data_IF_649773861725
#
_entry.id   IF_649773861725
#
_cell.length_a   1.000
_cell.length_b   1.000
_cell.length_c   1.000
_cell.angle_alpha   90.00
_cell.angle_beta   90.00
_cell.angle_gamma   90.00
#
_symmetry.space_group_name_H-M   'P 1'
#
loop_
_entity.id
_entity.type
_entity.pdbx_description
1 polymer ?
#
# COMPACT_ATOMS: atom_id res chain seq x y z
N UNK A 1 -0.62 52.18 3.09
CA UNK A 1 -0.91 51.24 1.99
C UNK A 1 0.45 51.07 0.74
N UNK A 2 1.36 51.91 0.50
CA UNK A 2 2.24 51.57 -0.67
C UNK A 2 3.47 50.44 -0.58
N UNK A 3 3.46 49.63 1.11
CA UNK A 3 4.83 48.73 1.21
C UNK A 3 4.31 47.43 1.26
N UNK A 4 2.96 47.40 1.76
CA UNK A 4 2.23 46.19 1.34
C UNK A 4 2.27 45.27 0.14
N UNK A 5 2.04 46.34 -1.15
CA UNK A 5 2.38 45.43 -2.75
C UNK A 5 3.65 45.15 -3.00
N UNK A 6 4.65 46.06 -2.22
CA UNK A 6 5.94 45.93 -2.50
C UNK A 6 6.79 43.87 -2.17
N UNK A 7 5.98 43.73 -1.15
CA UNK A 7 5.79 42.24 -0.85
C UNK A 7 5.10 41.53 -1.24
N UNK A 8 3.92 41.51 -2.21
CA UNK A 8 2.92 41.26 -2.40
C UNK A 8 3.64 40.71 -4.15
N UNK A 9 4.34 41.79 -4.57
CA UNK A 9 4.88 41.31 -6.00
C UNK A 9 6.35 40.68 -6.06
N UNK A 10 7.12 40.91 -4.44
CA UNK A 10 8.16 40.12 -4.58
C UNK A 10 7.92 38.42 -4.55
N UNK A 11 6.45 38.08 -3.55
CA UNK A 11 6.11 36.44 -3.60
C UNK A 11 5.43 36.26 -4.70
N UNK A 12 4.71 37.26 -5.63
CA UNK A 12 4.15 36.23 -6.77
C UNK A 12 5.61 36.40 -7.93
N UNK A 13 6.56 36.78 -7.74
CA UNK A 13 7.80 36.95 -8.93
C UNK A 13 8.47 35.61 -8.80
N UNK A 14 8.71 35.32 -7.32
CA UNK A 14 9.33 34.38 -6.55
C UNK A 14 8.35 32.67 -7.11
N UNK A 15 7.41 32.88 -6.72
CA UNK A 15 5.81 31.57 -6.81
C UNK A 15 6.43 31.21 -8.69
N UNK A 16 6.21 32.43 -9.50
CA UNK A 16 6.86 32.27 -11.12
C UNK A 16 7.76 31.79 -11.24
N UNK A 17 8.91 31.93 -10.61
CA UNK A 17 9.97 31.59 -10.82
C UNK A 17 10.31 30.32 -10.58
N UNK A 18 9.70 29.56 -9.21
CA UNK A 18 9.81 28.32 -9.12
C UNK A 18 8.81 27.66 -9.67
N UNK A 19 7.89 27.82 -10.32
CA UNK A 19 7.04 26.97 -11.20
C UNK A 19 8.01 26.93 -12.54
N UNK A 20 8.23 27.64 -13.13
CA UNK A 20 9.62 27.33 -14.56
C UNK A 20 10.74 26.85 -14.16
N UNK A 21 11.21 26.78 -13.13
CA UNK A 21 12.70 26.38 -12.74
C UNK A 21 12.08 24.63 -13.18
N UNK A 22 11.08 24.41 -12.09
CA UNK A 22 10.36 23.08 -11.94
C UNK A 22 9.88 22.46 -13.13
N UNK A 23 9.88 23.48 -13.74
CA UNK A 23 8.86 23.00 -15.69
C UNK A 23 10.52 22.67 -16.57
N UNK A 24 11.19 23.60 -16.37
CA UNK A 24 13.05 23.00 -17.13
C UNK A 24 13.69 22.05 -16.58
N UNK A 25 13.41 21.75 -15.48
CA UNK A 25 13.87 20.41 -15.02
C UNK A 25 13.55 19.01 -15.18
N UNK A 26 12.71 19.00 -16.11
CA UNK A 26 11.95 17.95 -16.34
C UNK A 26 12.18 17.42 -17.94
N UNK A 27 13.22 18.15 -18.21
CA UNK A 27 13.41 17.53 -19.57
C UNK A 27 15.02 16.97 -19.88
N UNK A 28 16.02 16.60 -18.71
CA UNK A 28 16.82 16.22 -19.14
C UNK A 28 16.80 14.71 -18.07
N UNK A 29 17.45 13.25 -19.43
CA UNK A 29 17.86 12.43 -18.72
C UNK A 29 18.64 12.25 -17.73
N UNK A 30 17.96 11.33 -17.06
CA UNK A 30 19.12 10.47 -16.18
C UNK A 30 19.47 9.23 -16.58
N UNK A 31 20.97 9.29 -17.38
CA UNK A 31 21.74 8.08 -17.63
C UNK A 31 21.26 6.85 -16.57
N UNK A 32 21.23 5.97 -17.44
CA UNK A 32 21.50 4.56 -16.48
C UNK A 32 23.13 4.28 -16.72
N UNK A 33 23.67 4.81 -15.71
CA UNK A 33 25.26 3.95 -15.05
C UNK A 33 24.82 2.38 -14.80
N UNK A 34 24.72 1.48 -15.95
CA UNK A 34 25.36 -0.23 -15.06
C UNK A 34 26.42 -0.45 -14.16
N UNK A 35 25.97 -0.90 -13.16
CA UNK A 35 26.94 -1.78 -12.84
C UNK A 35 26.53 -3.44 -12.42
N UNK A 36 27.57 -3.99 -13.00
CA UNK A 36 27.04 -5.39 -13.39
C UNK A 36 28.48 -5.88 -13.05
N UNK A 37 29.14 -6.84 -12.43
CA UNK A 37 28.60 -8.20 -12.58
C UNK A 37 28.99 -8.93 -11.19
N UNK A 38 27.80 -9.97 -10.73
CA UNK A 38 28.16 -11.40 -10.55
C UNK A 38 27.07 -12.12 -11.48
N UNK A 39 27.30 -12.87 -12.47
CA UNK A 39 26.49 -14.15 -12.35
C UNK A 39 27.67 -15.40 -11.68
N UNK A 40 26.78 -15.90 -11.12
CA UNK A 40 26.65 -17.27 -10.41
C UNK A 40 25.74 -17.09 -9.59
N UNK A 41 24.53 -18.11 -9.20
CA UNK A 41 23.77 -19.55 -10.07
C UNK A 41 22.37 -19.39 -10.27
N UNK A 42 22.07 -19.52 -11.55
CA UNK A 42 20.30 -20.19 -11.68
C UNK A 42 18.98 -19.72 -10.63
N UNK A 43 18.41 -18.96 -11.50
CA UNK A 43 16.77 -19.08 -11.56
C UNK A 43 16.28 -18.49 -10.15
N UNK A 44 15.67 -17.51 -10.23
CA UNK A 44 14.66 -17.10 -9.39
C UNK A 44 13.43 -17.51 -9.96
N UNK A 45 13.04 -18.30 -10.99
CA UNK A 45 11.86 -19.20 -11.63
C UNK A 45 11.17 -20.27 -10.47
N UNK A 46 12.08 -20.91 -9.94
CA UNK A 46 11.89 -21.49 -8.54
C UNK A 46 11.66 -21.35 -7.27
N UNK A 47 10.48 -19.76 -7.63
CA UNK A 47 10.24 -19.96 -5.51
C UNK A 47 8.94 -19.67 -6.46
N UNK A 48 8.20 -20.91 -6.54
CA UNK A 48 6.25 -21.08 -6.52
C UNK A 48 5.42 -20.27 -5.63
N UNK A 49 5.31 -18.98 -7.20
CA UNK A 49 4.23 -17.78 -6.04
C UNK A 49 4.00 -16.95 -5.20
N UNK A 50 3.52 -15.97 -5.37
CA UNK A 50 2.81 -15.34 -4.34
C UNK A 50 1.77 -16.79 -3.57
N UNK A 51 1.43 -16.37 -2.33
CA UNK A 51 1.09 -17.39 -1.63
C UNK A 51 0.07 -17.67 -2.21
N UNK A 52 -0.45 -18.53 -2.82
CA UNK A 52 -1.47 -18.87 -3.64
C UNK A 52 -3.31 -18.37 -2.98
N UNK A 53 -3.42 -18.48 -1.29
CA UNK A 53 -4.02 -18.81 -0.67
C UNK A 53 -4.19 -17.18 0.07
N UNK A 54 -3.20 -15.73 -0.24
CA UNK A 54 -3.54 -13.98 0.13
C UNK A 54 -3.61 -13.71 -1.28
N UNK A 55 -4.86 -13.11 -0.90
CA UNK A 55 -5.49 -12.14 -2.01
C UNK A 55 -5.36 -10.29 -1.31
N UNK A 56 -4.87 -10.24 -2.56
CA UNK A 56 -5.21 -8.20 -2.12
C UNK A 56 -6.25 -8.01 -2.43
N UNK A 57 -7.11 -6.87 -1.99
CA UNK A 57 -8.32 -6.63 -2.70
C UNK A 57 -8.19 -5.57 -1.59
N UNK A 58 -9.10 -4.16 -2.11
CA UNK A 58 -9.39 -3.45 -1.80
C UNK A 58 -10.45 -2.88 -1.00
N UNK A 59 -10.86 -1.90 -0.14
CA UNK A 59 -11.81 -1.09 0.73
C UNK A 59 -13.35 -1.59 0.08
N UNK A 60 -13.47 -1.54 -1.37
CA UNK A 60 -15.09 -1.30 -2.11
C UNK A 60 -15.08 -3.16 -2.12
N UNK A 61 -14.12 -4.02 -2.67
CA UNK A 61 -13.87 -5.38 -2.80
C UNK A 61 -14.44 -6.03 -1.40
N UNK A 62 -14.08 -5.52 -0.32
CA UNK A 62 -14.18 -5.77 1.28
C UNK A 62 -15.30 -6.21 1.82
N UNK A 63 -15.43 -4.89 1.74
CA UNK A 63 -17.33 -4.19 1.57
C UNK A 63 -18.34 -4.81 0.57
N UNK A 64 -18.02 -5.32 -0.21
CA UNK A 64 -18.74 -6.75 -1.20
C UNK A 64 -18.98 -8.08 -0.33
N UNK A 65 -17.51 -8.09 -0.04
CA UNK A 65 -17.42 -9.81 0.55
C UNK A 65 -18.08 -9.54 1.87
N UNK A 66 -18.46 -8.31 3.05
CA UNK A 66 -19.07 -8.83 3.63
C UNK A 66 -20.45 -8.60 3.44
N UNK A 67 -20.82 -8.09 2.28
CA UNK A 67 -22.12 -8.12 2.23
C UNK A 67 -22.83 -9.18 1.19
N UNK A 68 -21.74 -9.89 0.75
CA UNK A 68 -22.36 -11.28 0.29
C UNK A 68 -22.91 -12.33 1.38
N UNK A 69 -22.31 -12.29 2.92
CA UNK A 69 -22.44 -12.64 4.02
C UNK A 69 -22.08 -14.73 3.65
N UNK A 70 -20.97 -14.42 2.94
CA UNK A 70 -20.11 -15.64 3.20
C UNK A 70 -19.07 -15.59 3.95
N UNK A 71 -18.88 -16.46 4.48
CA UNK A 71 -17.70 -16.97 5.31
C UNK A 71 -16.27 -16.53 4.49
N UNK A 72 -15.46 -15.52 5.12
CA UNK A 72 -13.98 -15.25 5.14
C UNK A 72 -13.05 -14.40 6.20
N UNK A 73 -12.10 -15.06 5.92
CA UNK A 73 -10.82 -13.92 6.59
C UNK A 73 -10.01 -12.86 5.91
N UNK A 74 -10.54 -11.85 6.53
CA UNK A 74 -9.19 -10.79 6.34
C UNK A 74 -8.02 -10.19 6.93
N UNK A 75 -7.14 -9.25 6.48
CA UNK A 75 -5.55 -9.32 6.97
C UNK A 75 -5.58 -7.98 6.83
N UNK A 76 -6.04 -7.76 8.17
CA UNK A 76 -5.35 -5.60 7.69
C UNK A 76 -4.06 -5.74 8.31
N UNK A 77 -3.70 -4.73 7.22
CA UNK A 77 -1.90 -4.87 7.52
C UNK A 77 -1.33 -3.04 6.93
N UNK A 78 -0.47 -2.93 7.49
CA UNK A 78 0.78 -1.99 6.64
C UNK A 78 1.94 -2.69 6.70
N UNK A 79 2.57 -2.13 4.94
CA UNK A 79 3.91 -2.60 4.44
C UNK A 79 5.12 -2.30 5.30
N UNK A 80 5.22 -0.89 5.77
CA UNK A 80 6.36 -0.34 6.98
C UNK A 80 5.72 -0.84 8.53
N UNK A 81 4.63 -1.50 8.31
CA UNK A 81 4.50 -1.79 9.98
C UNK A 81 5.41 -3.56 10.66
N UNK A 82 6.13 -3.30 11.88
CA UNK A 82 7.18 -3.89 11.99
C UNK A 82 6.56 -5.20 12.85
N UNK A 83 5.17 -4.67 13.48
CA UNK A 83 4.23 -6.08 13.70
C UNK A 83 3.88 -6.76 12.76
N UNK A 84 3.32 -6.09 11.27
CA UNK A 84 2.68 -6.74 10.25
C UNK A 84 3.82 -7.73 9.60
N UNK A 85 5.15 -7.22 9.83
CA UNK A 85 6.15 -7.99 9.16
C UNK A 85 6.29 -9.30 10.02
N UNK A 86 6.40 -9.32 11.06
CA UNK A 86 6.44 -10.28 12.26
C UNK A 86 5.60 -11.39 11.95
N UNK A 87 3.74 -11.29 11.90
CA UNK A 87 2.73 -11.85 11.94
C UNK A 87 2.43 -12.57 10.84
N UNK A 88 3.31 -12.13 9.54
CA UNK A 88 3.02 -12.23 8.08
C UNK A 88 3.13 -13.33 7.69
N UNK A 89 4.48 -14.23 8.08
CA UNK A 89 4.87 -15.31 8.11
C UNK A 89 4.13 -16.67 8.64
N UNK A 90 3.54 -16.24 9.60
CA UNK A 90 2.83 -16.88 10.07
C UNK A 90 0.84 -17.14 9.66
N UNK A 91 0.67 -16.62 9.30
CA UNK A 91 -0.63 -15.93 8.48
C UNK A 91 -0.69 -16.50 7.44
N UNK A 92 0.54 -16.22 6.43
CA UNK A 92 0.45 -17.53 5.12
C UNK A 92 0.63 -19.01 5.62
N UNK A 93 1.27 -19.21 6.71
CA UNK A 93 1.80 -20.98 7.03
C UNK A 93 0.08 -21.34 7.58
N UNK A 94 -0.41 -20.76 8.22
CA UNK A 94 -2.00 -21.26 8.70
C UNK A 94 -3.17 -21.31 6.99
N UNK A 95 -2.55 -20.17 6.73
CA UNK A 95 -3.73 -20.20 5.07
C UNK A 95 -2.66 -21.05 4.33
N UNK A 96 -1.97 -21.11 4.49
CA UNK A 96 -1.68 -22.83 3.11
C UNK A 96 -1.90 -23.88 4.19
N UNK A 97 -1.69 -24.18 5.32
CA UNK A 97 -2.10 -25.25 6.28
C UNK A 97 -3.11 -25.65 6.30
N UNK A 98 -3.92 -24.95 6.54
CA UNK A 98 -6.07 -24.82 6.30
C UNK A 98 -6.53 -24.94 4.88
N UNK A 99 -5.50 -24.78 3.85
CA UNK A 99 -6.43 -24.40 2.31
C UNK A 99 -7.55 -23.13 2.76
N UNK A 100 -7.19 -22.11 3.39
CA UNK A 100 -7.69 -21.07 3.64
C UNK A 100 -7.45 -19.67 2.48
N UNK A 101 -8.39 -19.04 1.66
CA UNK A 101 -8.06 -17.65 1.01
C UNK A 101 -7.90 -16.85 2.35
N UNK A 102 -6.96 -16.33 2.86
CA UNK A 102 -6.97 -14.84 3.42
C UNK A 102 -7.30 -13.49 2.50
N UNK A 103 -8.04 -12.64 2.78
CA UNK A 103 -7.99 -11.66 2.06
C UNK A 103 -7.39 -10.29 2.42
N UNK A 104 -6.09 -10.18 1.99
CA UNK A 104 -5.54 -8.90 2.74
C UNK A 104 -5.46 -7.40 2.01
N UNK A 105 -5.67 -6.52 3.14
CA UNK A 105 -5.86 -5.03 2.76
C UNK A 105 -4.86 -4.20 3.19
N UNK A 106 -4.23 -3.95 2.74
CA UNK A 106 -3.19 -2.34 2.50
C UNK A 106 -3.71 -1.10 3.25
N UNK A 107 -3.59 -1.01 4.32
CA UNK A 107 -4.85 0.22 5.10
C UNK A 107 -3.64 1.69 5.20
N UNK A 108 -2.75 1.55 4.60
CA UNK A 108 -1.78 2.69 4.58
C UNK A 108 -1.93 3.23 2.96
N UNK A 109 -2.46 2.71 2.01
CA UNK A 109 -2.77 3.60 0.80
C UNK A 109 -4.26 4.46 1.27
N UNK A 110 -3.82 5.22 0.10
CA UNK A 110 -5.12 6.58 0.65
C UNK A 110 -6.43 5.94 0.13
N UNK A 111 -6.81 5.32 -0.93
CA UNK A 111 -8.01 4.49 -1.00
C UNK A 111 -8.46 3.54 0.03
N UNK A 112 -7.87 2.50 0.83
CA UNK A 112 -8.10 2.23 2.30
C UNK A 112 -7.84 2.96 3.76
N UNK A 113 -7.17 3.73 3.69
CA UNK A 113 -7.35 4.20 4.64
C UNK A 113 -8.38 4.66 6.03
N UNK A 114 -9.56 4.54 5.25
CA UNK A 114 -10.67 4.87 5.83
C UNK A 114 -11.54 3.84 6.50
N UNK A 115 -10.84 2.44 5.73
CA UNK A 115 -11.58 1.41 6.22
C UNK A 115 -10.89 0.91 7.93
N UNK A 116 -10.12 1.77 8.30
CA UNK A 116 -10.06 1.61 9.75
C UNK A 116 -11.04 2.31 10.71
N UNK A 117 -12.08 3.29 10.56
CA UNK A 117 -12.98 3.92 11.05
C UNK A 117 -14.58 3.06 10.86
N UNK A 118 -14.42 2.68 9.15
CA UNK A 118 -15.60 2.45 8.76
C UNK A 118 -15.71 0.52 8.73
N UNK A 119 -14.86 0.16 9.54
CA UNK A 119 -15.04 -1.50 9.51
C UNK A 119 -14.59 -1.70 11.47
N UNK A 120 -14.16 -0.72 11.93
CA UNK A 120 -13.90 -0.72 13.43
C UNK A 120 -12.77 -1.67 14.14
N UNK A 121 -11.73 -1.19 12.92
CA UNK A 121 -10.47 -1.75 12.83
C UNK A 121 -9.58 -0.61 14.02
N UNK A 122 -9.07 -1.15 15.02
CA UNK A 122 -8.43 -1.32 16.60
C UNK A 122 -6.33 -0.60 16.15
N UNK A 123 -6.12 -1.28 14.89
CA UNK A 123 -4.78 -1.48 14.66
C UNK A 123 -4.45 -2.33 13.81
N UNK A 124 -2.87 -2.38 13.43
CA UNK A 124 -2.24 -3.54 12.75
C UNK A 124 -1.29 -4.15 13.45
N UNK A 125 -0.83 -5.34 13.07
CA UNK A 125 -1.99 -6.14 12.14
C UNK A 125 -3.29 -6.72 12.96
N UNK A 126 -4.00 -7.02 12.96
CA UNK A 126 -5.26 -7.65 12.53
C UNK A 126 -5.73 -8.44 11.57
N UNK A 127 -6.17 -9.62 12.13
CA UNK A 127 -6.80 -10.94 11.17
C UNK A 127 -8.58 -10.75 11.72
N UNK A 128 -9.37 -10.75 11.03
CA UNK A 128 -10.49 -10.84 11.21
C UNK A 128 -10.96 -11.69 10.42
N UNK A 129 -12.19 -12.78 11.05
CA UNK A 129 -12.89 -14.40 10.47
C UNK A 129 -14.84 -13.32 10.12
N UNK A 130 -15.08 -12.75 9.31
CA UNK A 130 -16.28 -12.62 9.09
C UNK A 130 -17.12 -13.77 8.70
N UNK A 131 -18.64 -13.74 9.56
CA UNK A 131 -19.48 -14.69 9.07
C UNK A 131 -20.70 -14.19 9.20
N UNK A 132 -21.78 -14.66 7.93
CA UNK A 132 -22.86 -13.75 7.77
C UNK A 132 -22.52 -12.38 8.01
N UNK A 133 -21.63 -11.83 7.24
CA UNK A 133 -21.58 -10.08 7.62
C UNK A 133 -21.45 -9.96 8.58
N UNK A 134 -20.63 -10.40 9.99
CA UNK A 134 -20.44 -9.76 11.40
C UNK A 134 -18.89 -10.61 11.53
N UNK A 135 -18.01 -10.06 12.02
CA UNK A 135 -16.33 -10.15 12.67
C UNK A 135 -16.47 -11.00 13.96
#
# INVERSE_FOLDING_TARGET
>A
MKKIYKIGAIVTTLCVACIAIFTLTKNESVNTETITPEKTIVSAADVKGSPENIKDISKEELKGKIQSHEEFIAYYYQPTCHFCKKAAPDINRMSKKHDRTIYRIDISTPENQSAFQEFDIPGTPVVVAYNRGEE
#
